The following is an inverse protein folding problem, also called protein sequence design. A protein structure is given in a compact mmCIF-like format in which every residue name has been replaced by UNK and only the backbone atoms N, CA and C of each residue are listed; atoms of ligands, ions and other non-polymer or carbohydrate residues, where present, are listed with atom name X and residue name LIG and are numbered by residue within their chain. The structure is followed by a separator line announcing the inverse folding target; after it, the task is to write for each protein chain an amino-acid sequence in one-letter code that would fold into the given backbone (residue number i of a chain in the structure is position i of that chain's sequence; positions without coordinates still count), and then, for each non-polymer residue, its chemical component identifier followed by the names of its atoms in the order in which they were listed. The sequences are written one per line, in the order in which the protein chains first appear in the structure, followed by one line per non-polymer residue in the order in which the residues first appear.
data_IF_222039617075
#
_entry.id   IF_222039617075
#
_cell.length_a   1.000
_cell.length_b   1.000
_cell.length_c   1.000
_cell.angle_alpha   90.00
_cell.angle_beta   90.00
_cell.angle_gamma   90.00
#
_symmetry.space_group_name_H-M   'P 1'
#
loop_
_entity.id
_entity.type
_entity.pdbx_description
1 polymer ?
#
# COMPACT_ATOMS: atom_id res chain seq x y z
N UNK A 1 14.01 -3.65 -9.61
CA UNK A 1 12.94 -2.04 -10.21
C UNK A 1 11.89 -2.91 -9.95
N UNK A 2 11.09 -2.29 -8.99
CA UNK A 2 9.42 -2.37 -8.85
C UNK A 2 8.42 -2.51 -10.25
N UNK A 3 7.32 -3.10 -9.82
CA UNK A 3 6.63 -3.31 -10.86
C UNK A 3 6.02 -1.90 -10.90
N UNK A 4 5.07 -1.15 -11.77
CA UNK A 4 4.07 -0.16 -10.94
C UNK A 4 2.96 -0.35 -10.34
N UNK A 5 2.91 0.75 -9.26
CA UNK A 5 2.29 0.74 -8.16
C UNK A 5 0.80 0.23 -9.06
N UNK A 6 -0.21 -0.40 -8.10
CA UNK A 6 -1.52 -0.62 -8.12
C UNK A 6 -1.98 0.97 -8.38
N UNK A 7 -3.37 1.00 -9.03
CA UNK A 7 -4.07 2.08 -9.37
C UNK A 7 -4.80 2.53 -8.33
N UNK A 8 -4.64 3.74 -7.50
CA UNK A 8 -6.07 3.71 -6.63
C UNK A 8 -7.25 4.27 -7.14
N UNK A 9 -8.19 3.52 -7.21
CA UNK A 9 -9.42 4.17 -7.57
C UNK A 9 -10.10 4.85 -6.17
N UNK A 10 -10.10 4.45 -5.39
CA UNK A 10 -11.01 5.29 -3.84
C UNK A 10 -9.70 5.21 -2.73
N UNK A 11 -10.36 6.43 -2.41
CA UNK A 11 -8.95 6.66 -1.57
C UNK A 11 -10.15 7.48 -0.31
N UNK A 12 -10.41 7.08 0.83
CA UNK A 12 -10.94 7.35 2.25
C UNK A 12 -12.31 7.59 2.16
N UNK A 13 -13.09 6.92 1.30
CA UNK A 13 -14.31 6.72 0.84
C UNK A 13 -14.32 7.77 -0.38
N UNK A 14 -13.75 8.16 -0.96
CA UNK A 14 -13.51 9.10 -2.22
C UNK A 14 -13.19 8.28 -3.63
N UNK A 15 -14.08 8.51 -4.64
CA UNK A 15 -14.09 8.15 -6.00
C UNK A 15 -13.05 9.17 -6.84
N UNK A 16 -12.30 8.32 -7.06
CA UNK A 16 -11.11 9.34 -7.74
C UNK A 16 -11.47 9.09 -9.64
N UNK A 17 -12.04 10.04 -9.95
CA UNK A 17 -13.43 9.78 -11.34
C UNK A 17 -12.18 9.71 -12.28
N UNK A 18 -11.08 10.38 -12.16
CA UNK A 18 -9.91 10.63 -13.42
C UNK A 18 -9.28 9.22 -13.43
N UNK A 19 -9.04 8.41 -12.41
CA UNK A 19 -8.07 7.46 -11.89
C UNK A 19 -9.03 6.24 -12.87
N UNK A 20 -10.84 6.33 -12.70
CA UNK A 20 -11.68 5.29 -13.40
C UNK A 20 -11.96 5.72 -14.99
N UNK A 21 -11.47 6.66 -15.29
CA UNK A 21 -11.43 7.71 -16.72
C UNK A 21 -9.98 7.17 -17.10
N UNK A 22 -9.00 6.74 -16.88
CA UNK A 22 -7.39 6.13 -17.38
C UNK A 22 -7.92 4.91 -17.61
N UNK A 23 -8.23 4.35 -16.48
CA UNK A 23 -8.23 2.78 -16.81
C UNK A 23 -9.92 2.13 -16.91
N UNK A 24 -10.26 3.22 -17.95
CA UNK A 24 -11.54 2.59 -18.95
C UNK A 24 -12.91 1.90 -17.84
N UNK A 25 -12.61 2.19 -16.58
CA UNK A 25 -13.37 1.26 -15.72
C UNK A 25 -15.02 2.41 -15.85
N UNK A 26 -15.88 2.06 -15.60
CA UNK A 26 -17.65 2.79 -15.73
C UNK A 26 -17.91 1.96 -14.28
N UNK A 27 -18.15 3.77 -13.99
CA UNK A 27 -19.00 3.42 -12.28
C UNK A 27 -19.71 2.29 -11.85
N UNK A 28 -20.42 1.61 -13.06
CA UNK A 28 -21.63 0.88 -12.37
C UNK A 28 -20.64 -0.56 -12.58
N UNK A 29 -19.68 -0.32 -13.38
CA UNK A 29 -18.63 -1.86 -13.15
C UNK A 29 -18.07 -1.72 -11.95
N UNK A 30 -17.47 -0.59 -11.35
CA UNK A 30 -16.73 -0.77 -10.10
C UNK A 30 -17.78 -1.31 -9.10
N UNK A 31 -19.14 -0.20 -8.75
CA UNK A 31 -19.48 -0.69 -8.07
C UNK A 31 -20.09 -2.40 -7.93
N UNK A 32 -20.36 -2.76 -9.09
CA UNK A 32 -20.59 -4.32 -9.17
C UNK A 32 -19.94 -5.19 -8.57
N UNK A 33 -18.73 -4.66 -8.76
CA UNK A 33 -17.38 -5.66 -8.50
C UNK A 33 -17.33 -5.77 -6.66
N UNK A 34 -17.58 -4.22 -6.22
CA UNK A 34 -17.67 -3.68 -5.03
C UNK A 34 -18.98 -4.74 -4.20
N UNK A 35 -20.45 -4.58 -4.94
CA UNK A 35 -21.21 -5.54 -4.00
C UNK A 35 -20.74 -6.90 -4.21
N UNK A 36 -20.20 -7.69 -5.25
CA UNK A 36 -19.10 -8.43 -5.55
C UNK A 36 -18.33 -9.37 -3.76
N UNK A 37 -18.18 -8.15 -3.55
CA UNK A 37 -17.44 -8.03 -2.23
C UNK A 37 -18.03 -7.74 -1.00
N UNK A 38 -18.86 -7.78 -1.51
CA UNK A 38 -19.87 -7.48 0.15
C UNK A 38 -19.96 -5.91 0.69
N UNK A 39 -19.47 -4.54 -0.67
CA UNK A 39 -19.34 -3.81 0.02
C UNK A 39 -20.57 -2.68 -0.97
N UNK A 40 -21.43 -2.12 -0.38
CA UNK A 40 -22.56 -1.76 -0.66
C UNK A 40 -22.76 0.20 -0.42
N UNK A 41 -21.19 0.76 -0.01
CA UNK A 41 -21.22 1.81 -0.12
C UNK A 41 -19.97 2.18 0.29
N UNK A 42 -19.13 2.91 -0.38
CA UNK A 42 -17.90 3.36 -1.05
C UNK A 42 -17.32 4.15 0.13
N UNK A 43 -18.25 4.56 1.30
CA UNK A 43 -17.93 5.39 2.27
C UNK A 43 -17.33 4.52 2.88
N UNK A 44 -17.64 3.38 3.21
CA UNK A 44 -16.97 2.51 4.11
C UNK A 44 -15.36 2.21 3.94
N UNK A 45 -15.23 2.32 2.32
CA UNK A 45 -13.30 2.51 2.57
C UNK A 45 -12.61 3.04 2.35
N UNK A 46 -11.40 2.55 2.95
CA UNK A 46 -10.46 3.85 3.25
C UNK A 46 -9.54 3.76 1.68
N UNK A 47 -9.33 2.41 1.13
CA UNK A 47 -9.03 2.62 0.15
C UNK A 47 -9.60 1.24 -1.25
N UNK A 48 -9.21 1.72 -2.37
CA UNK A 48 -9.68 0.46 -3.26
C UNK A 48 -8.83 0.46 -4.19
N UNK A 49 -8.13 0.12 -4.64
CA UNK A 49 -6.85 -0.69 -5.97
C UNK A 49 -7.19 -1.58 -6.98
N UNK A 50 -6.90 -0.63 -7.98
CA UNK A 50 -6.95 -1.77 -9.27
C UNK A 50 -5.55 -2.78 -9.29
N UNK A 51 -5.64 -3.93 -8.79
CA UNK A 51 -4.74 -4.54 -9.40
C UNK A 51 -4.23 -4.81 -10.54
N UNK A 52 -2.72 -5.15 -11.35
CA UNK A 52 -2.33 -5.77 -12.41
C UNK A 52 -3.07 -6.73 -12.67
N UNK A 53 -3.81 -7.12 -12.10
CA UNK A 53 -4.36 -8.17 -13.02
C UNK A 53 -6.14 -8.16 -13.31
N UNK A 54 -5.92 -7.19 -12.89
CA UNK A 54 -7.33 -6.28 -13.35
C UNK A 54 -8.52 -6.83 -12.42
N UNK A 55 -8.28 -6.76 -11.07
CA UNK A 55 -9.09 -7.14 -10.46
C UNK A 55 -9.19 -6.22 -9.42
N UNK A 56 -10.00 -5.84 -8.77
CA UNK A 56 -9.63 -4.79 -7.11
C UNK A 56 -9.66 -5.39 -5.75
N UNK A 57 -8.78 -4.74 -5.26
CA UNK A 57 -8.66 -5.09 -3.50
C UNK A 57 -9.53 -4.14 -2.84
N UNK A 58 -9.82 -4.26 -1.51
CA UNK A 58 -10.67 -3.24 -0.67
C UNK A 58 -10.03 -3.46 0.65
N UNK A 59 -9.96 -1.88 1.14
CA UNK A 59 -9.53 -1.78 2.90
C UNK A 59 -10.61 -1.26 2.74
N UNK A 60 -11.08 -2.21 3.88
CA UNK A 60 -12.69 -0.82 4.97
C UNK A 60 -11.87 -0.08 5.79
N UNK A 61 -12.90 0.70 6.26
CA UNK A 61 -12.22 2.04 7.11
C UNK A 61 -11.25 1.26 8.69
N UNK A 62 -11.87 0.12 9.12
CA UNK A 62 -11.95 -0.03 10.12
C UNK A 62 -10.62 -1.19 9.73
N UNK A 63 -10.04 -1.36 8.54
CA UNK A 63 -8.86 -2.50 8.40
C UNK A 63 -7.56 -1.62 8.65
N UNK A 64 -6.25 -2.51 8.95
CA UNK A 64 -5.59 -1.83 8.85
C UNK A 64 -4.76 -1.97 7.79
N UNK A 65 -4.43 -0.70 7.47
CA UNK A 65 -3.79 -0.88 5.85
C UNK A 65 -2.19 -0.77 6.26
N UNK A 66 -1.81 -1.76 5.77
CA UNK A 66 -0.15 -1.44 5.93
C UNK A 66 0.20 -2.29 4.67
N UNK A 67 1.44 -1.54 4.27
CA UNK A 67 2.08 -1.08 2.67
C UNK A 67 3.07 -1.59 3.04
N UNK A 68 3.61 -1.95 1.68
CA UNK A 68 5.16 -2.36 1.74
C UNK A 68 6.05 -0.80 1.04
N UNK A 69 6.58 -0.66 2.00
CA UNK A 69 7.53 0.46 2.31
C UNK A 69 8.80 0.63 1.54
N UNK A 70 9.52 -0.58 2.03
CA UNK A 70 10.23 -1.71 0.95
C UNK A 70 10.70 -2.90 0.70
N UNK A 71 11.60 -3.06 -0.66
CA UNK A 71 10.82 -4.45 -0.98
C UNK A 71 12.31 -4.61 -1.84
N UNK A 72 12.88 -5.74 -1.27
CA UNK A 72 14.43 -5.98 -1.66
C UNK A 72 15.65 -4.83 -1.76
N UNK A 73 15.45 -4.31 -0.84
CA UNK A 73 16.20 -2.84 -0.16
C UNK A 73 16.00 -1.52 -1.14
N UNK A 74 14.72 -1.81 -1.65
CA UNK A 74 14.46 -0.72 -2.60
C UNK A 74 12.99 0.03 -2.20
N UNK A 75 13.39 1.06 -1.69
CA UNK A 75 12.42 2.12 -1.39
C UNK A 75 11.07 2.53 -1.93
N UNK A 76 9.69 2.55 -2.35
CA UNK A 76 8.77 2.76 -2.29
C UNK A 76 7.74 3.72 -2.23
N UNK A 77 8.07 4.70 -2.59
CA UNK A 77 7.89 6.13 -2.53
C UNK A 77 6.55 6.47 -2.73
N UNK A 78 5.72 5.82 -3.37
CA UNK A 78 4.29 5.75 -3.65
C UNK A 78 3.65 5.31 -2.29
N UNK A 79 4.02 4.00 -2.39
CA UNK A 79 3.49 3.50 -1.05
C UNK A 79 3.68 4.28 0.60
N UNK A 80 4.90 5.20 0.59
CA UNK A 80 4.96 6.19 1.58
C UNK A 80 4.10 7.03 1.84
N UNK A 81 4.03 7.66 0.45
CA UNK A 81 2.87 8.69 0.23
C UNK A 81 1.59 8.28 0.26
N UNK A 82 0.84 7.17 0.54
CA UNK A 82 -0.17 6.99 0.51
C UNK A 82 -0.66 6.87 2.50
N UNK A 83 0.46 6.24 2.79
CA UNK A 83 0.35 6.23 4.22
C UNK A 83 0.15 7.47 4.91
N UNK A 84 0.58 8.75 4.05
CA UNK A 84 0.55 9.84 4.80
C UNK A 84 2.45 10.23 4.91
N UNK A 85 3.55 9.21 4.78
CA UNK A 85 4.67 10.01 4.94
C UNK A 85 5.54 10.13 4.11
N UNK A 86 6.67 10.11 4.19
CA UNK A 86 7.89 10.91 3.16
C UNK A 86 9.19 10.30 3.59
N UNK A 87 10.37 10.12 2.54
CA UNK A 87 11.15 9.95 3.11
C UNK A 87 11.98 10.31 4.37
N UNK A 88 11.99 11.68 4.63
CA UNK A 88 12.42 11.93 5.84
C UNK A 88 11.80 10.84 7.02
N UNK A 89 10.37 10.64 7.14
CA UNK A 89 10.17 9.91 8.39
C UNK A 89 10.55 8.61 7.91
N UNK A 90 10.80 8.18 6.89
CA UNK A 90 11.86 6.79 6.56
C UNK A 90 12.76 6.47 6.98
N UNK A 91 13.57 7.53 6.39
CA UNK A 91 15.32 7.50 7.31
C UNK A 91 14.88 7.64 8.95
N UNK A 92 14.20 8.43 9.28
CA UNK A 92 13.97 8.53 11.02
C UNK A 92 14.02 7.20 11.04
N UNK A 93 12.89 6.62 11.07
CA UNK A 93 12.85 5.88 11.19
C UNK A 93 13.52 4.38 11.12
N UNK A 94 14.45 3.91 10.11
CA UNK A 94 15.31 3.32 9.63
C UNK A 94 16.47 3.58 11.06
N UNK A 95 16.82 4.90 11.22
CA UNK A 95 18.14 5.14 11.99
C UNK A 95 17.14 5.03 13.44
N UNK A 96 16.22 4.92 13.81
CA UNK A 96 15.93 4.62 15.14
C UNK A 96 15.81 3.33 15.49
N UNK A 97 15.43 2.40 14.55
CA UNK A 97 15.64 1.31 14.28
C UNK A 97 16.82 0.12 14.40
N UNK A 98 17.94 0.89 13.57
CA UNK A 98 18.96 0.42 13.39
C UNK A 98 18.76 -0.60 12.40
N UNK A 99 18.16 -0.24 11.27
CA UNK A 99 18.44 -0.79 9.88
C UNK A 99 18.83 -0.04 8.66
N UNK A 100 18.94 -0.66 7.87
CA UNK A 100 19.89 0.24 6.63
C UNK A 100 18.93 -0.72 5.47
N UNK A 101 18.10 0.22 4.70
CA UNK A 101 17.64 -0.18 3.16
C UNK A 101 17.52 -1.54 3.34
N UNK A 102 18.90 -1.21 2.40
CA UNK A 102 20.02 -2.57 1.34
C UNK A 102 19.52 -3.65 2.43
N UNK A 103 19.39 -3.75 3.56
CA UNK A 103 19.61 -5.12 4.24
C UNK A 103 18.16 -5.33 4.10
N UNK A 104 16.96 -4.92 4.07
CA UNK A 104 15.45 -5.13 4.12
C UNK A 104 15.11 -5.92 3.17
N UNK A 105 14.86 -7.10 2.90
CA UNK A 105 13.91 -7.95 2.23
C UNK A 105 11.72 -7.16 2.25
N UNK A 106 11.90 -6.99 3.19
CA UNK A 106 10.41 -5.91 2.73
C UNK A 106 10.39 -5.91 4.63
N UNK A 107 9.93 -4.45 3.97
CA UNK A 107 8.75 -3.86 5.49
C UNK A 107 7.85 -3.16 5.25
N UNK A 108 7.30 -3.35 6.01
CA UNK A 108 5.48 -3.05 6.09
C UNK A 108 4.93 -1.93 6.87
N UNK A 109 4.28 -1.01 6.90
CA UNK A 109 3.72 -0.12 7.98
C UNK A 109 2.58 0.06 7.60
N UNK A 110 1.66 0.82 8.08
CA UNK A 110 0.43 1.67 8.75
C UNK A 110 0.94 3.18 8.86
N UNK A 111 2.17 3.31 9.23
CA UNK A 111 2.55 4.89 9.20
C UNK A 111 2.52 4.96 11.36
N UNK A 112 2.71 3.70 11.69
CA UNK A 112 2.30 3.48 12.55
C UNK A 112 3.32 2.24 13.20
N UNK A 113 2.90 1.20 12.80
CA UNK A 113 3.28 0.46 13.32
C UNK A 113 4.50 -0.30 12.15
N UNK A 114 5.36 -0.87 12.45
CA UNK A 114 6.21 -1.00 11.08
C UNK A 114 6.71 -2.92 11.44
N UNK A 115 6.58 -3.49 10.09
CA UNK A 115 7.06 -4.87 10.37
C UNK A 115 8.45 -4.88 9.57
N UNK A 116 9.20 -5.70 9.91
CA UNK A 116 10.54 -6.21 9.10
C UNK A 116 10.65 -7.00 8.75
N UNK A 117 11.25 -7.85 7.37
CA UNK A 117 11.72 -9.00 7.46
C UNK A 117 13.11 -8.45 6.99
N UNK A 118 14.20 -9.41 7.12
CA UNK A 118 15.57 -9.08 7.13
C UNK A 118 15.64 -9.92 5.57
N UNK A 119 17.07 -9.81 5.08
CA UNK A 119 17.86 -10.71 4.68
C UNK A 119 18.10 -11.66 5.29
N UNK A 120 18.73 -12.79 4.56
CA UNK A 120 19.10 -14.08 5.02
C UNK A 120 20.04 -13.74 5.95
N UNK A 121 20.92 -12.77 5.74
CA UNK A 121 22.44 -12.80 6.76
C UNK A 121 22.07 -11.25 7.70
N UNK A 122 21.12 -10.98 7.81
CA UNK A 122 20.96 -10.00 8.50
C UNK A 122 19.82 -10.65 9.87
N UNK A 123 19.08 -11.86 9.20
CA UNK A 123 17.96 -12.41 10.51
C UNK A 123 19.46 -13.03 11.50
N UNK A 124 20.72 -13.66 10.60
CA UNK A 124 21.27 -14.22 12.11
C UNK A 124 22.39 -13.38 12.85
N UNK A 125 22.13 -12.06 12.78
CA UNK A 125 22.46 -11.29 13.52
C UNK A 125 21.29 -10.78 14.55
N UNK A 126 20.26 -11.02 14.21
CA UNK A 126 19.59 -10.64 15.14
C UNK A 126 19.55 -11.41 16.69
N UNK A 127 20.07 -11.37 17.16
CA UNK A 127 19.37 -12.07 18.45
C UNK A 127 19.30 -11.74 19.21
#
# INVERSE_FOLDING_TARGET
MFAPPPTVLIKNGKLDVKALGKQRIRAEELISSLRLKDIGDISQLNFCFLEHNGQISVFKNDDALTLPLIIDGKVNTHSLSLIGKDSAWLDAKLKSDRRRAEDIFLMTSDGNSVFYVGRGKEKEKKK
#
